data_IF_480585374482
#
_entry.id   IF_480585374482
#
_cell.length_a   1.000
_cell.length_b   1.000
_cell.length_c   1.000
_cell.angle_alpha   90.00
_cell.angle_beta   90.00
_cell.angle_gamma   90.00
#
_symmetry.space_group_name_H-M   'P 1'
#
loop_
_entity.id
_entity.type
_entity.pdbx_description
1 polymer ?
#
# COMPACT_ATOMS: atom_id res chain seq x y z
N UNK A 1 22.36 -14.20 -4.73
CA UNK A 1 21.13 -14.70 -5.39
C UNK A 1 20.63 -13.64 -5.82
N UNK A 2 21.07 -14.28 -7.51
CA UNK A 2 20.88 -13.52 -8.84
C UNK A 2 19.51 -14.00 -8.99
N UNK A 3 18.99 -12.44 -9.39
CA UNK A 3 17.31 -12.69 -9.92
C UNK A 3 16.90 -12.57 -11.57
N UNK A 4 16.72 -13.86 -12.09
CA UNK A 4 16.89 -14.31 -13.64
C UNK A 4 15.86 -13.31 -14.35
N UNK A 5 16.28 -12.59 -15.30
CA UNK A 5 15.31 -12.02 -16.13
C UNK A 5 14.06 -12.16 -16.85
N UNK A 6 12.94 -11.29 -16.85
CA UNK A 6 11.99 -12.01 -17.51
C UNK A 6 12.14 -12.19 -18.68
N UNK A 7 11.66 -13.40 -19.24
CA UNK A 7 11.56 -13.24 -20.73
C UNK A 7 10.29 -13.05 -20.82
N UNK A 8 10.09 -12.59 -22.28
CA UNK A 8 8.96 -11.80 -22.33
C UNK A 8 8.47 -12.38 -23.95
N UNK A 9 8.83 -13.50 -24.10
CA UNK A 9 8.93 -14.41 -25.56
C UNK A 9 8.26 -15.81 -24.99
N UNK A 10 6.76 -16.21 -24.87
CA UNK A 10 5.59 -17.10 -25.26
C UNK A 10 4.65 -16.80 -24.60
N UNK A 11 3.78 -16.08 -25.26
CA UNK A 11 2.04 -16.03 -24.82
C UNK A 11 0.95 -16.27 -26.02
N UNK A 12 0.32 -17.29 -25.99
CA UNK A 12 -1.05 -17.51 -26.52
C UNK A 12 -2.16 -16.55 -26.37
N UNK A 13 -2.95 -16.40 -27.89
CA UNK A 13 -3.17 -15.14 -28.00
C UNK A 13 -4.72 -14.82 -27.78
N UNK A 14 -5.21 -15.92 -26.56
CA UNK A 14 -6.58 -15.59 -26.82
C UNK A 14 -7.09 -14.87 -25.03
N UNK A 15 -6.86 -13.66 -25.15
CA UNK A 15 -7.78 -12.61 -23.76
C UNK A 15 -7.36 -12.83 -22.25
N UNK A 16 -5.75 -12.52 -22.56
CA UNK A 16 -5.21 -12.39 -21.04
C UNK A 16 -4.67 -10.61 -21.02
N UNK A 17 -5.76 -10.21 -20.18
CA UNK A 17 -5.38 -8.62 -19.57
C UNK A 17 -3.69 -9.01 -18.72
N UNK A 18 -3.38 -7.43 -19.50
CA UNK A 18 -1.78 -7.83 -18.59
C UNK A 18 -1.57 -6.36 -17.93
N UNK A 19 -0.89 -6.30 -16.87
CA UNK A 19 -0.34 -4.95 -16.44
C UNK A 19 0.88 -4.47 -17.11
N UNK A 20 0.13 -3.01 -17.35
CA UNK A 20 0.89 -2.23 -18.27
C UNK A 20 1.93 -1.23 -17.25
N UNK A 21 3.19 -1.94 -17.57
CA UNK A 21 4.19 -0.51 -17.06
C UNK A 21 3.65 0.99 -17.40
N UNK A 22 3.38 1.14 -18.64
CA UNK A 22 2.78 2.28 -19.41
C UNK A 22 2.01 3.30 -17.47
N UNK A 23 0.80 2.28 -17.77
CA UNK A 23 0.09 2.35 -16.73
C UNK A 23 0.39 3.21 -15.03
N UNK A 24 1.20 1.66 -14.43
CA UNK A 24 2.19 2.01 -13.28
C UNK A 24 3.06 3.38 -13.49
N UNK A 25 3.58 3.33 -14.53
CA UNK A 25 4.22 5.09 -14.71
C UNK A 25 3.04 6.20 -14.16
N UNK A 26 1.86 6.02 -15.37
CA UNK A 26 1.45 7.23 -15.59
C UNK A 26 0.55 7.51 -14.23
N UNK A 27 0.70 6.86 -13.08
CA UNK A 27 -0.04 6.93 -11.57
C UNK A 27 0.86 7.82 -10.87
N UNK A 28 2.09 7.77 -11.02
CA UNK A 28 3.26 8.96 -10.55
C UNK A 28 2.80 10.41 -11.18
N UNK A 29 1.97 10.57 -11.97
CA UNK A 29 1.47 11.75 -12.62
C UNK A 29 0.36 12.56 -11.25
N UNK A 30 0.25 11.74 -10.32
CA UNK A 30 -0.37 11.89 -8.83
C UNK A 30 0.71 13.47 -8.54
N UNK A 31 1.96 13.08 -8.18
CA UNK A 31 2.93 13.59 -7.70
C UNK A 31 3.17 14.74 -8.20
N UNK A 32 3.39 15.65 -9.27
CA UNK A 32 3.15 16.94 -9.85
C UNK A 32 1.93 17.56 -9.78
N UNK A 33 0.98 16.86 -9.74
CA UNK A 33 -0.57 17.09 -9.62
C UNK A 33 -0.94 17.81 -8.47
N UNK A 34 -0.51 16.57 -6.94
CA UNK A 34 -0.25 17.37 -5.77
C UNK A 34 0.58 18.75 -5.84
N UNK A 35 1.84 18.68 -5.70
CA UNK A 35 2.64 19.59 -6.15
C UNK A 35 2.22 20.55 -6.70
N UNK A 36 1.08 21.03 -7.60
CA UNK A 36 0.82 22.05 -8.23
C UNK A 36 -0.90 22.16 -7.43
N UNK A 37 -1.29 21.33 -7.11
CA UNK A 37 -2.70 22.06 -6.02
C UNK A 37 -2.24 22.76 -4.69
N UNK A 38 -1.07 22.21 -4.66
CA UNK A 38 -0.40 22.86 -3.49
C UNK A 38 -0.01 24.78 -3.34
N UNK A 39 0.52 24.74 -4.93
CA UNK A 39 1.51 25.80 -5.20
C UNK A 39 0.50 26.62 -5.57
N UNK A 40 -1.10 26.16 -5.86
CA UNK A 40 -2.33 26.75 -6.10
C UNK A 40 -3.27 27.24 -4.92
N UNK A 41 -3.18 26.20 -3.87
CA UNK A 41 -3.39 27.09 -2.83
C UNK A 41 -2.78 27.90 -1.79
N UNK A 42 -1.47 27.87 -2.29
CA UNK A 42 -0.40 28.49 -1.16
C UNK A 42 -0.70 30.07 -1.84
N UNK A 43 -0.84 29.88 -3.22
CA UNK A 43 -0.84 31.84 -3.78
C UNK A 43 -1.95 31.75 -4.54
N UNK A 44 -2.87 30.95 -4.98
CA UNK A 44 -4.63 31.59 -5.00
C UNK A 44 -5.56 31.61 -4.26
N UNK A 45 -5.48 31.02 -2.52
CA UNK A 45 -6.36 30.88 -2.34
C UNK A 45 -5.78 31.14 -0.39
N UNK A 46 -4.51 31.31 -0.67
CA UNK A 46 -3.59 31.72 0.87
C UNK A 46 -3.92 30.72 1.55
N UNK A 47 -3.64 29.14 1.27
CA UNK A 47 -3.59 28.25 2.09
C UNK A 47 -4.82 27.28 2.83
N UNK A 48 -6.32 28.05 2.27
CA UNK A 48 -7.72 27.44 2.64
C UNK A 48 -7.72 25.54 2.96
N UNK A 49 -6.98 25.10 1.38
CA UNK A 49 -6.92 23.76 1.21
C UNK A 49 -6.16 23.28 2.46
N UNK A 50 -5.14 23.58 2.49
CA UNK A 50 -4.32 22.99 3.96
C UNK A 50 -5.03 23.07 5.25
N UNK A 51 -5.84 24.27 5.40
CA UNK A 51 -6.83 24.12 7.09
C UNK A 51 -7.78 23.46 6.87
N UNK A 52 -8.52 23.36 5.48
CA UNK A 52 -9.24 22.12 5.54
C UNK A 52 -9.11 20.67 5.44
N UNK A 53 -8.46 20.98 5.18
CA UNK A 53 -7.87 19.37 4.82
C UNK A 53 -7.27 18.31 6.23
N UNK A 54 -7.49 17.11 6.23
CA UNK A 54 -8.02 16.44 7.61
C UNK A 54 -5.46 16.60 7.62
N UNK A 55 -5.67 16.98 8.99
CA UNK A 55 -4.02 17.24 9.72
C UNK A 55 -4.04 16.51 10.63
N UNK A 56 -5.05 15.63 11.25
CA UNK A 56 -4.43 14.47 12.10
C UNK A 56 -5.01 13.59 11.87
N UNK A 57 -4.44 12.42 12.25
CA UNK A 57 -4.91 10.66 11.94
C UNK A 57 -6.15 10.15 11.98
N UNK A 58 -7.13 10.86 13.07
CA UNK A 58 -8.29 10.45 13.12
C UNK A 58 -9.01 11.06 11.62
N UNK A 59 -8.71 11.92 11.26
CA UNK A 59 -9.98 12.89 10.34
C UNK A 59 -9.54 12.12 8.90
N UNK A 60 -8.55 10.91 8.90
CA UNK A 60 -8.02 10.11 7.70
C UNK A 60 -9.21 9.03 7.25
N UNK A 61 -10.25 9.11 8.35
CA UNK A 61 -10.87 7.77 7.56
C UNK A 61 -11.65 8.01 6.24
N UNK A 62 -11.99 9.11 6.11
CA UNK A 62 -12.24 9.37 4.33
C UNK A 62 -10.91 9.03 3.66
N UNK A 63 -9.74 9.45 4.12
CA UNK A 63 -8.62 8.34 3.32
C UNK A 63 -8.84 7.01 3.31
N UNK A 64 -8.60 6.26 4.68
CA UNK A 64 -8.54 5.15 4.66
C UNK A 64 -9.92 4.41 4.22
N UNK A 65 -10.83 4.80 4.22
CA UNK A 65 -12.34 4.59 3.17
C UNK A 65 -11.89 4.65 1.83
N UNK A 66 -10.90 5.43 0.57
CA UNK A 66 -10.93 5.67 -0.45
C UNK A 66 -9.45 5.04 -0.73
N UNK A 67 -8.55 4.89 0.18
CA UNK A 67 -6.97 4.43 0.05
C UNK A 67 -6.85 3.87 1.58
N UNK A 68 -6.14 2.36 1.25
CA UNK A 68 -5.25 1.74 2.87
C UNK A 68 -6.35 0.66 2.54
N UNK A 69 -7.32 0.65 3.62
CA UNK A 69 -8.43 -0.42 3.84
C UNK A 69 -9.03 -1.20 2.75
N UNK A 70 -9.75 -0.50 1.73
CA UNK A 70 -9.99 -1.37 0.63
C UNK A 70 -9.27 -2.54 -0.32
N UNK A 71 -7.99 -2.13 -0.65
CA UNK A 71 -6.97 -2.84 -1.39
C UNK A 71 -6.31 -3.45 -0.13
N UNK A 72 -6.17 -3.72 1.68
CA UNK A 72 -6.18 -4.18 2.26
C UNK A 72 -7.20 -6.11 2.47
N UNK A 73 -8.57 -5.32 2.54
CA UNK A 73 -9.47 -5.93 2.36
C UNK A 73 -9.46 -7.46 1.27
N UNK A 74 -9.32 -6.23 -0.41
CA UNK A 74 -9.82 -6.85 -1.53
C UNK A 74 -8.53 -8.14 -1.59
N UNK A 75 -7.33 -7.90 -0.96
CA UNK A 75 -5.94 -8.86 -0.87
C UNK A 75 -6.46 -10.06 0.02
N UNK A 76 -7.10 -9.83 0.94
CA UNK A 76 -7.88 -10.91 2.13
C UNK A 76 -8.63 -11.71 1.29
N UNK A 77 -9.55 -11.28 1.01
CA UNK A 77 -10.57 -11.34 -0.30
C UNK A 77 -10.53 -12.34 -1.04
N UNK A 78 -9.03 -12.04 -1.81
CA UNK A 78 -8.67 -13.03 -2.87
C UNK A 78 -7.79 -14.06 -2.46
N UNK A 79 -7.31 -14.41 -1.30
CA UNK A 79 -6.71 -14.93 -0.49
C UNK A 79 -7.98 -16.36 0.01
N UNK A 80 -8.91 -15.60 0.52
CA UNK A 80 -10.15 -16.49 0.92
C UNK A 80 -10.96 -17.17 0.04
N UNK A 81 -10.79 -16.81 -0.97
CA UNK A 81 -12.20 -17.07 -1.65
C UNK A 81 -11.36 -18.25 -2.72
N UNK A 82 -10.55 -18.67 -2.89
CA UNK A 82 -9.80 -20.02 -3.36
C UNK A 82 -9.67 -20.60 -2.38
N UNK A 83 -9.65 -21.72 -2.41
CA UNK A 83 -9.08 -23.00 -1.55
C UNK A 83 -8.31 -23.40 -1.60
N UNK A 84 -7.72 -23.13 -3.02
CA UNK A 84 -6.21 -23.87 -3.44
C UNK A 84 -4.86 -22.53 -2.49
N UNK A 85 -5.49 -21.46 -2.54
CA UNK A 85 -4.46 -20.20 -2.07
C UNK A 85 -4.22 -20.14 -0.71
N UNK A 86 -5.40 -21.07 -0.04
CA UNK A 86 -5.70 -20.87 1.16
C UNK A 86 -4.89 -22.84 1.73
N UNK A 87 -5.08 -23.47 1.04
CA UNK A 87 -4.17 -24.88 0.97
C UNK A 87 -2.69 -24.74 1.15
N UNK A 88 -1.93 -23.84 -0.30
CA UNK A 88 -0.69 -23.63 -0.38
C UNK A 88 -0.39 -23.17 1.11
N UNK A 89 -0.92 -22.15 1.63
CA UNK A 89 -0.60 -20.68 2.47
C UNK A 89 -0.75 -21.35 3.68
N UNK A 90 -1.84 -22.00 4.55
CA UNK A 90 -2.10 -22.10 5.34
C UNK A 90 -1.19 -22.37 6.56
N UNK A 91 0.00 -23.27 6.64
CA UNK A 91 0.99 -22.97 7.64
C UNK A 91 1.25 -21.57 8.25
N UNK A 92 1.60 -20.83 6.47
CA UNK A 92 2.27 -19.50 6.95
C UNK A 92 1.13 -18.40 7.60
N UNK A 93 -0.24 -18.42 7.07
CA UNK A 93 -1.05 -17.72 7.16
C UNK A 93 -1.41 -17.95 9.08
N UNK A 94 -1.44 -19.44 9.27
CA UNK A 94 -1.81 -19.65 10.88
C UNK A 94 -0.07 -18.83 11.40
N UNK A 95 1.06 -19.55 11.15
CA UNK A 95 1.74 -19.17 11.99
C UNK A 95 2.06 -17.34 12.35
N UNK A 96 1.71 -16.42 10.87
CA UNK A 96 1.07 -15.02 11.11
C UNK A 96 0.32 -14.60 12.17
N UNK A 97 -0.71 -15.29 11.92
CA UNK A 97 -1.68 -15.18 12.77
C UNK A 97 -1.42 -15.57 14.48
N UNK A 98 -0.81 -16.66 14.54
CA UNK A 98 -0.31 -16.63 15.76
C UNK A 98 1.12 -15.55 16.24
N UNK A 99 1.22 -15.09 15.90
CA UNK A 99 2.16 -14.52 16.25
C UNK A 99 1.65 -13.34 16.10
N UNK A 100 0.67 -12.79 15.56
CA UNK A 100 -0.22 -10.99 15.87
C UNK A 100 -0.23 -10.84 16.70
N UNK A 101 -1.47 -12.28 17.42
CA UNK A 101 -2.29 -12.24 18.68
C UNK A 101 -0.82 -12.44 19.55
N UNK A 102 0.09 -13.00 19.52
CA UNK A 102 0.78 -12.94 20.52
C UNK A 102 1.72 -11.33 20.81
N UNK A 103 2.14 -11.13 19.28
CA UNK A 103 2.80 -9.86 19.37
C UNK A 103 2.20 -8.53 20.12
N UNK A 104 0.49 -8.14 19.49
CA UNK A 104 0.00 -7.53 19.55
C UNK A 104 -1.51 -7.17 21.08
N UNK A 105 -2.11 -8.67 21.40
CA UNK A 105 -2.73 -9.03 22.17
C UNK A 105 -1.80 -9.45 23.02
N UNK A 106 -0.74 -10.37 23.53
CA UNK A 106 0.24 -10.60 25.07
C UNK A 106 0.45 -9.27 24.84
N UNK A 107 1.53 -8.65 23.92
CA UNK A 107 2.44 -8.10 23.72
C UNK A 107 2.13 -6.26 24.08
N UNK A 108 1.32 -5.83 23.93
CA UNK A 108 0.18 -4.45 24.10
C UNK A 108 0.53 -4.76 25.81
N UNK A 109 0.56 -5.89 26.29
CA UNK A 109 0.66 -5.60 28.06
C UNK A 109 1.30 -5.16 28.21
N UNK A 110 2.81 -5.32 27.97
CA UNK A 110 4.14 -4.64 28.07
C UNK A 110 4.45 -4.04 27.28
N UNK A 111 4.43 -3.51 26.31
CA UNK A 111 4.64 -2.97 25.16
C UNK A 111 4.12 -1.34 25.32
N UNK A 112 4.43 -0.09 25.31
CA UNK A 112 3.95 1.00 25.27
C UNK A 112 3.52 1.64 23.50
N UNK A 113 1.96 1.48 23.90
CA UNK A 113 1.27 1.73 22.83
C UNK A 113 1.89 2.67 21.36
N UNK A 114 3.00 3.59 22.12
CA UNK A 114 3.66 4.42 21.32
C UNK A 114 4.32 3.72 20.68
N UNK A 115 5.20 2.62 20.85
CA UNK A 115 6.02 1.75 20.29
C UNK A 115 5.17 0.86 19.92
N UNK A 116 4.33 0.24 19.89
CA UNK A 116 3.58 -0.64 18.69
C UNK A 116 3.10 0.06 17.62
N UNK A 117 2.82 1.66 17.55
CA UNK A 117 2.08 2.48 16.89
C UNK A 117 3.47 2.44 15.63
N UNK A 118 5.14 3.23 15.97
CA UNK A 118 5.68 3.42 15.76
C UNK A 118 6.31 1.90 14.81
N UNK A 119 6.19 0.89 15.36
CA UNK A 119 6.63 -0.05 15.06
C UNK A 119 6.25 -0.65 13.60
N UNK A 120 4.08 -0.49 14.06
CA UNK A 120 3.36 -0.46 12.50
C UNK A 120 3.70 0.62 11.70
N UNK A 121 3.95 2.25 12.05
CA UNK A 121 3.86 3.23 10.94
C UNK A 121 5.13 2.37 10.23
N UNK A 122 6.12 2.14 10.80
CA UNK A 122 7.49 1.70 9.99
C UNK A 122 7.10 0.56 8.68
N UNK A 123 6.33 -0.43 9.58
CA UNK A 123 6.38 -1.33 8.78
C UNK A 123 5.34 -1.54 7.52
N UNK A 124 4.12 -0.16 7.83
CA UNK A 124 3.46 0.31 6.40
C UNK A 124 4.36 0.62 5.32
N UNK A 125 5.07 2.18 6.25
CA UNK A 125 5.83 2.88 5.42
C UNK A 125 6.76 1.74 4.12
N UNK A 126 7.59 0.77 4.97
CA UNK A 126 8.29 -0.30 4.24
C UNK A 126 7.55 -1.10 3.13
N UNK A 127 6.05 -2.13 3.64
CA UNK A 127 5.58 -2.36 3.06
C UNK A 127 4.98 -1.95 1.42
N UNK A 128 4.78 -0.04 1.73
CA UNK A 128 4.35 0.29 0.48
C UNK A 128 5.44 0.52 -0.56
N UNK A 129 6.69 1.24 0.18
CA UNK A 129 7.41 1.24 -0.67
C UNK A 129 8.73 0.38 -1.41
N UNK A 130 8.58 -0.77 -0.46
CA UNK A 130 9.14 -1.63 -0.92
C UNK A 130 8.83 -2.82 -2.25
N UNK A 131 7.27 -2.52 -2.61
CA UNK A 131 6.42 -2.77 -3.47
C UNK A 131 6.69 -1.79 -4.92
N UNK A 132 6.61 -1.23 -4.55
CA UNK A 132 7.02 0.61 -5.51
C UNK A 132 8.55 0.09 -6.20
N UNK A 133 9.72 -0.22 -5.62
CA UNK A 133 11.08 -0.33 -5.79
C UNK A 133 11.08 -1.95 -6.07
N UNK A 134 10.52 -2.85 -5.69
CA UNK A 134 9.94 -3.83 -6.41
C UNK A 134 9.74 -4.17 -8.09
N UNK A 135 8.77 -3.06 -7.99
CA UNK A 135 8.26 -2.65 -9.81
C UNK A 135 9.54 -2.47 -10.62
N UNK A 136 9.99 -0.96 -9.92
CA UNK A 136 10.65 -0.34 -10.22
C UNK A 136 12.08 -1.15 -10.90
N UNK A 137 12.50 -2.44 -9.83
CA UNK A 137 13.70 -3.17 -9.99
C UNK A 137 13.58 -3.85 -11.03
N UNK A 138 12.07 -4.52 -11.65
CA UNK A 138 11.96 -5.31 -12.44
C UNK A 138 12.41 -4.23 -14.21
N UNK A 139 11.70 -2.78 -13.92
CA UNK A 139 12.06 -1.74 -15.30
C UNK A 139 13.19 -1.85 -15.75
N UNK A 140 14.03 -1.17 -14.61
CA UNK A 140 15.28 -0.30 -14.36
C UNK A 140 16.49 -1.13 -14.31
N UNK A 141 16.31 -2.48 -14.32
CA UNK A 141 17.32 -3.51 -14.24
C UNK A 141 18.70 -3.38 -13.13
N UNK A 142 18.63 -2.98 -12.25
CA UNK A 142 19.26 -2.24 -11.23
C UNK A 142 20.08 -2.96 -10.59
N UNK A 143 21.15 -3.43 -9.94
CA UNK A 143 22.43 -4.18 -10.05
C UNK A 143 21.38 -4.33 -8.01
N UNK A 144 21.96 -5.25 -7.65
CA UNK A 144 21.51 -5.52 -6.24
C UNK A 144 21.82 -4.12 -5.05
N UNK A 145 23.21 -4.00 -5.68
CA UNK A 145 23.59 -2.77 -4.40
C UNK A 145 22.80 -1.66 -4.49
N UNK A 146 22.81 -1.03 -5.85
CA UNK A 146 21.87 0.17 -6.20
C UNK A 146 20.81 0.07 -5.91
N UNK A 147 19.67 -1.04 -6.35
CA UNK A 147 18.91 -1.23 -5.86
C UNK A 147 18.31 -1.33 -4.21
N UNK A 148 19.37 -2.10 -3.46
CA UNK A 148 18.97 -1.78 -2.12
C UNK A 148 19.44 -0.42 -1.49
N UNK A 149 20.37 0.47 -2.05
CA UNK A 149 20.19 1.53 -1.58
C UNK A 149 19.61 2.68 -1.78
N UNK A 150 18.72 2.55 -2.82
CA UNK A 150 17.73 3.15 -3.44
C UNK A 150 16.87 3.29 -2.61
N UNK A 151 16.26 1.63 -2.46
CA UNK A 151 15.36 0.69 -1.26
C UNK A 151 15.41 1.37 -0.12
N UNK A 152 16.52 1.43 0.48
CA UNK A 152 16.76 1.73 1.84
C UNK A 152 16.93 3.26 2.26
N UNK A 153 17.52 3.91 0.95
CA UNK A 153 17.17 5.59 0.89
C UNK A 153 15.52 5.97 1.38
N UNK A 154 15.09 5.51 0.07
CA UNK A 154 13.27 5.55 0.04
C UNK A 154 12.62 5.43 1.42
N UNK A 155 12.89 4.63 1.79
CA UNK A 155 11.58 3.56 3.21
C UNK A 155 12.50 4.55 4.22
N UNK A 156 13.89 4.72 4.88
CA UNK A 156 14.22 5.59 5.26
C UNK A 156 13.62 7.10 5.96
N UNK A 157 13.60 7.86 4.62
CA UNK A 157 13.02 8.86 4.05
C UNK A 157 11.17 9.09 4.61
N UNK A 158 10.82 7.96 4.17
CA UNK A 158 8.67 7.88 3.92
C UNK A 158 9.27 7.48 4.70
N UNK A 159 10.11 6.70 6.28
CA UNK A 159 9.18 6.73 7.63
C UNK A 159 9.54 7.78 8.30
N UNK A 160 10.43 8.63 8.19
CA UNK A 160 10.69 10.36 9.20
C UNK A 160 9.68 11.02 8.03
N UNK A 161 9.32 10.85 6.97
CA UNK A 161 8.12 12.12 6.81
C UNK A 161 6.53 11.54 7.36
N UNK A 162 6.90 10.26 7.46
CA UNK A 162 5.33 9.29 7.99
C UNK A 162 5.19 9.10 9.10
N UNK A 163 6.35 9.32 10.35
CA UNK A 163 6.42 9.31 11.98
C UNK A 163 6.11 11.21 11.86
N UNK A 164 6.46 11.99 10.86
CA UNK A 164 6.28 13.93 11.19
C UNK A 164 5.25 13.91 10.80
N UNK A 165 4.47 13.24 10.01
CA UNK A 165 2.96 13.75 9.52
C UNK A 165 2.20 13.09 10.41
N UNK A 166 2.23 11.52 10.77
CA UNK A 166 1.10 10.96 12.13
C UNK A 166 1.39 11.46 13.35
N UNK A 167 2.90 11.56 14.23
CA UNK A 167 3.14 11.70 15.09
C UNK A 167 3.69 13.61 15.84
N UNK A 168 3.16 14.27 14.85
CA UNK A 168 2.86 15.89 14.95
C UNK A 168 1.89 15.98 16.11
N UNK A 169 1.46 15.78 16.82
CA UNK A 169 0.68 16.19 18.40
C UNK A 169 1.43 15.54 19.04
N UNK A 170 2.18 14.67 18.81
CA UNK A 170 2.91 13.42 20.26
C UNK A 170 4.75 14.13 20.35
N UNK A 171 5.19 14.81 19.15
CA UNK A 171 6.54 15.32 19.27
C UNK A 171 6.80 16.97 19.75
N UNK A 172 7.60 16.73 20.83
CA UNK A 172 8.01 18.28 21.01
C UNK A 172 8.69 19.28 19.75
N UNK A 173 8.59 20.65 19.94
CA UNK A 173 9.10 20.94 19.01
C UNK A 173 10.24 20.75 17.92
N UNK A 174 11.36 20.39 19.11
CA UNK A 174 12.56 20.46 18.79
C UNK A 174 12.86 18.85 18.36
N UNK A 175 12.09 17.81 18.80
CA UNK A 175 11.54 16.35 17.76
C UNK A 175 11.41 16.10 16.34
N UNK A 176 10.14 17.19 16.34
CA UNK A 176 10.31 17.69 14.87
C UNK A 176 11.11 18.26 13.92
N UNK A 177 11.70 18.91 14.73
CA UNK A 177 12.84 19.51 13.50
C UNK A 177 13.91 18.55 13.34
N UNK A 178 14.16 17.58 14.59
CA UNK A 178 15.14 16.30 14.04
C UNK A 178 14.17 15.34 13.16
N UNK A 179 12.97 15.54 12.74
CA UNK A 179 12.17 14.78 12.04
C UNK A 179 12.47 14.90 10.61
N UNK A 180 12.05 16.09 10.88
CA UNK A 180 12.61 17.56 9.73
C UNK A 180 13.83 17.07 8.57
N UNK A 181 14.62 17.47 9.52
CA UNK A 181 15.92 17.17 9.25
C UNK A 181 16.80 16.05 8.76
N UNK A 182 16.06 15.01 8.94
CA UNK A 182 16.42 13.57 9.27
C UNK A 182 16.31 12.96 7.70
N UNK A 183 14.49 13.25 7.38
CA UNK A 183 13.95 13.48 6.38
C UNK A 183 14.37 14.37 5.07
N UNK A 184 14.71 14.99 5.34
CA UNK A 184 15.66 16.29 4.38
C UNK A 184 17.27 15.74 4.22
N UNK A 185 17.50 15.25 4.64
CA UNK A 185 18.93 14.71 4.48
C UNK A 185 19.15 13.35 3.84
N UNK A 186 18.13 12.58 3.83
CA UNK A 186 17.45 11.19 3.54
C UNK A 186 17.29 11.63 2.15
N UNK A 187 16.30 12.22 2.14
CA UNK A 187 15.44 12.41 0.97
C UNK A 187 16.91 13.43 -0.48
N UNK A 188 17.65 14.53 0.02
CA UNK A 188 18.99 14.86 -0.56
C UNK A 188 19.78 13.66 -0.93
N UNK A 189 19.76 12.70 -0.26
CA UNK A 189 21.44 11.36 -0.25
C UNK A 189 20.43 10.64 -1.49
N UNK A 190 19.30 10.32 -1.06
CA UNK A 190 18.45 9.56 -2.55
C UNK A 190 18.02 10.23 -3.47
N UNK A 191 17.96 12.03 -3.43
CA UNK A 191 18.42 12.46 -4.91
C UNK A 191 19.32 12.13 -5.54
N UNK A 192 20.55 12.60 -4.85
CA UNK A 192 22.13 12.19 -5.23
C UNK A 192 22.62 10.85 -5.61
N UNK A 193 21.99 9.68 -5.01
CA UNK A 193 22.08 8.45 -5.03
C UNK A 193 21.13 8.22 -6.44
N UNK A 194 20.17 8.75 -6.80
CA UNK A 194 19.42 9.06 -8.02
C UNK A 194 20.17 8.55 -9.26
N UNK A 195 20.86 10.48 -9.44
CA UNK A 195 21.90 10.90 -10.21
C UNK A 195 22.63 9.61 -10.51
N UNK A 196 23.06 9.55 -9.63
CA UNK A 196 24.53 8.91 -10.16
C UNK A 196 23.99 7.44 -10.28
N UNK A 197 23.46 6.94 -10.14
CA UNK A 197 22.46 5.20 -10.60
C UNK A 197 21.74 5.31 -11.85
N UNK A 198 21.08 6.18 -11.99
CA UNK A 198 20.41 6.19 -13.59
C UNK A 198 21.73 6.02 -14.59
N UNK A 199 22.42 6.43 -14.22
CA UNK A 199 23.86 6.21 -15.58
C UNK A 199 23.88 4.41 -15.99
N UNK A 200 23.24 3.77 -14.57
CA UNK A 200 23.51 2.42 -14.58
C UNK A 200 21.77 1.77 -15.38
N UNK A 201 21.17 2.46 -15.37
CA UNK A 201 19.60 2.01 -16.05
C UNK A 201 20.00 2.32 -18.00
N UNK A 202 19.46 0.96 -18.05
CA UNK A 202 19.75 0.49 -19.58
C UNK A 202 18.49 1.54 -20.72
N UNK A 203 17.64 1.70 -20.00
CA UNK A 203 16.49 2.05 -20.99
C UNK A 203 15.96 3.97 -20.22
N UNK A 204 15.81 4.54 -21.34
CA UNK A 204 15.14 5.77 -21.00
C UNK A 204 13.62 5.70 -20.14
N UNK A 205 12.86 4.54 -20.70
CA UNK A 205 11.86 4.09 -19.91
C UNK A 205 12.10 3.37 -18.21
N UNK A 206 12.71 2.78 -17.84
CA UNK A 206 13.50 2.37 -16.68
C UNK A 206 14.06 4.37 -16.45
N UNK A 207 14.60 5.13 -16.43
CA UNK A 207 14.98 6.46 -15.67
C UNK A 207 14.03 6.96 -15.59
N UNK A 208 12.33 7.05 -16.00
CA UNK A 208 11.28 7.71 -16.14
C UNK A 208 11.10 6.72 -14.58
N UNK A 209 10.77 5.56 -15.09
CA UNK A 209 10.85 4.88 -13.57
C UNK A 209 11.41 4.92 -12.58
N UNK A 210 12.41 4.99 -12.38
CA UNK A 210 13.68 5.25 -11.32
C UNK A 210 13.46 6.48 -10.68
N UNK A 211 13.34 7.62 -11.34
CA UNK A 211 13.16 9.20 -11.51
C UNK A 211 11.64 9.39 -11.06
N UNK A 212 10.81 8.67 -10.99
CA UNK A 212 9.51 8.35 -10.90
C UNK A 212 9.52 8.13 -8.80
N UNK A 213 9.68 7.59 -9.04
CA UNK A 213 10.18 6.68 -7.38
C UNK A 213 11.02 7.66 -6.41
N UNK A 214 11.77 8.69 -6.95
CA UNK A 214 12.16 9.20 -6.19
C UNK A 214 11.87 10.59 -6.08
N UNK A 215 11.04 11.54 -7.05
CA UNK A 215 10.29 12.31 -6.98
C UNK A 215 8.87 11.93 -6.14
N UNK A 216 8.73 10.52 -5.96
CA UNK A 216 7.23 10.69 -4.97
C UNK A 216 8.02 10.84 -3.62
N UNK A 217 9.17 9.76 -3.42
CA UNK A 217 9.35 10.42 -1.99
C UNK A 217 10.07 11.63 -1.69
N UNK A 218 10.68 12.80 -2.76
CA UNK A 218 10.66 14.26 -2.63
C UNK A 218 9.57 15.34 -3.40
N UNK A 219 8.02 14.67 -3.47
CA UNK A 219 7.34 15.78 -3.63
C UNK A 219 6.48 15.09 -1.81
N UNK A 220 6.51 14.46 -1.41
CA UNK A 220 5.46 13.95 -0.27
C UNK A 220 6.49 14.68 0.56
N UNK A 221 8.03 14.88 0.43
CA UNK A 221 8.94 15.74 1.68
C UNK A 221 8.30 17.16 1.71
N UNK A 222 8.56 17.64 0.04
CA UNK A 222 8.21 18.57 0.35
C UNK A 222 7.30 19.00 0.41
N UNK A 223 5.83 18.59 0.01
CA UNK A 223 4.39 18.75 0.65
C UNK A 223 4.46 18.77 2.05
N UNK A 224 4.89 17.94 2.81
CA UNK A 224 5.52 17.86 3.98
C UNK A 224 5.98 18.59 5.43
N UNK A 225 6.98 19.40 4.23
CA UNK A 225 7.78 20.63 5.16
C UNK A 225 6.91 21.70 4.98
N UNK A 226 5.66 21.85 3.72
CA UNK A 226 4.65 23.04 3.87
C UNK A 226 3.74 22.54 4.36
N UNK A 227 3.85 21.51 4.96
CA UNK A 227 2.65 20.96 5.99
C UNK A 227 1.40 20.65 5.61
N UNK A 228 1.74 20.25 4.36
CA UNK A 228 0.33 19.85 3.12
C UNK A 228 0.27 17.94 3.76
N UNK A 229 -0.13 17.37 5.03
CA UNK A 229 0.09 15.97 5.33
C UNK A 229 -0.88 15.35 5.16
N UNK A 230 -2.31 15.50 4.30
CA UNK A 230 -2.66 14.99 3.80
C UNK A 230 -2.08 14.51 2.08
N UNK A 231 -1.62 15.70 1.64
CA UNK A 231 -1.12 15.13 0.13
C UNK A 231 0.17 14.41 0.30
N UNK A 232 0.84 14.66 1.00
CA UNK A 232 2.54 13.94 1.51
C UNK A 232 1.87 12.58 1.80
N UNK A 233 1.17 12.42 2.50
CA UNK A 233 0.60 9.97 2.20
C UNK A 233 -0.03 9.73 1.15
N UNK A 234 -1.25 10.55 0.48
CA UNK A 234 -1.83 10.54 -0.37
C UNK A 234 -1.30 10.19 -1.84
N UNK A 235 0.01 11.02 -2.22
CA UNK A 235 0.55 10.33 -3.34
C UNK A 235 1.52 9.46 -3.27
N UNK A 236 1.77 8.31 -2.21
CA UNK A 236 2.66 7.29 -1.86
C UNK A 236 1.55 6.24 -2.18
N UNK A 237 0.11 6.51 -1.17
CA UNK A 237 -0.62 5.43 -1.03
C UNK A 237 -1.99 5.15 -2.02
N UNK A 238 -1.76 6.35 -3.56
CA UNK A 238 -2.81 6.28 -4.51
C UNK A 238 -2.06 5.40 -5.25
N UNK A 239 -0.37 5.62 -5.31
CA UNK A 239 0.33 4.89 -6.42
C UNK A 239 0.21 3.21 -6.16
N UNK A 240 0.86 3.37 -4.70
CA UNK A 240 0.27 2.06 -4.07
C UNK A 240 -0.74 0.97 -4.16
N UNK A 241 -1.81 1.63 -4.17
CA UNK A 241 -3.54 0.80 -4.00
C UNK A 241 -3.84 0.48 -4.99
N UNK A 242 -3.59 1.41 -6.45
CA UNK A 242 -4.18 1.08 -7.48
C UNK A 242 -3.43 0.64 -8.63
N UNK A 243 -2.12 0.29 -7.99
CA UNK A 243 -0.72 -0.63 -8.61
C UNK A 243 -1.70 -1.89 -8.06
N UNK A 244 -1.56 -2.18 -6.99
CA UNK A 244 -2.20 -3.31 -6.18
C UNK A 244 -3.74 -3.69 -7.23
N UNK A 245 -4.40 -3.08 -6.81
CA UNK A 245 -5.57 -3.28 -7.30
C UNK A 245 -5.42 -3.74 -9.24
N UNK A 246 -4.49 -3.27 -9.68
CA UNK A 246 -4.37 -3.69 -11.28
C UNK A 246 -3.81 -4.77 -11.32
N UNK A 247 -3.53 -5.37 -10.58
CA UNK A 247 -2.69 -6.75 -9.84
C UNK A 247 -3.60 -7.95 -9.63
N UNK A 248 -4.59 -7.50 -9.00
CA UNK A 248 -5.88 -8.31 -8.35
C UNK A 248 -6.70 -8.28 -9.14
N UNK A 249 -7.15 -7.17 -10.28
CA UNK A 249 -8.37 -7.06 -10.87
C UNK A 249 -7.90 -8.16 -12.52
N UNK A 250 -6.41 -7.72 -12.93
CA UNK A 250 -5.87 -8.59 -14.00
C UNK A 250 -5.77 -10.22 -13.62
N UNK A 251 -5.56 -10.32 -12.35
CA UNK A 251 -5.92 -11.61 -11.83
C UNK A 251 -7.22 -12.40 -11.86
N UNK A 252 -7.76 -11.42 -11.71
CA UNK A 252 -8.92 -12.09 -11.52
C UNK A 252 -9.37 -12.15 -12.79
N UNK A 253 -9.40 -11.51 -13.61
CA UNK A 253 -10.14 -11.32 -15.44
C UNK A 253 -9.68 -12.55 -15.86
N UNK A 254 -8.08 -12.78 -15.85
CA UNK A 254 -7.54 -13.93 -16.63
C UNK A 254 -7.75 -15.26 -15.92
N UNK A 255 -7.69 -15.99 -14.37
CA UNK A 255 -8.44 -16.71 -14.06
C UNK A 255 -10.08 -17.22 -14.27
N UNK A 256 -10.79 -16.27 -14.54
CA UNK A 256 -12.23 -16.26 -14.99
C UNK A 256 -12.77 -16.19 -16.24
N UNK A 257 -11.84 -16.15 -17.17
CA UNK A 257 -12.03 -15.62 -18.47
C UNK A 257 -12.69 -17.23 -18.96
N UNK A 258 -12.45 -18.51 -18.40
CA UNK A 258 -13.12 -19.61 -19.28
C UNK A 258 -14.17 -19.86 -18.31
N UNK A 259 -14.76 -19.29 -16.99
CA UNK A 259 -15.92 -19.27 -16.17
C UNK A 259 -15.34 -18.94 -15.03
N UNK A 260 -16.59 -18.51 -14.05
CA UNK A 260 -16.65 -17.97 -13.25
C UNK A 260 -16.42 -19.60 -12.63
N UNK A 261 -14.92 -19.67 -11.75
CA UNK A 261 -14.61 -20.61 -10.70
C UNK A 261 -15.21 -21.33 -8.89
N UNK A 262 -14.92 -19.84 -8.57
CA UNK A 262 -15.44 -19.31 -6.94
C UNK A 262 -17.25 -19.14 -6.76
N UNK A 263 -17.45 -19.06 -6.04
CA UNK A 263 -19.24 -18.84 -5.29
C UNK A 263 -19.31 -17.46 -5.69
N UNK A 264 -18.36 -16.40 -4.82
CA UNK A 264 -18.00 -14.95 -5.65
C UNK A 264 -18.57 -14.58 -6.74
N UNK A 265 -17.42 -15.41 -7.81
CA UNK A 265 -17.86 -14.69 -9.44
C UNK A 265 -18.91 -15.44 -10.00
N UNK A 266 -19.37 -16.30 -9.37
CA UNK A 266 -20.99 -16.77 -9.78
C UNK A 266 -21.72 -16.50 -9.78
N UNK A 267 -21.75 -15.63 -8.30
CA UNK A 267 -23.26 -14.79 -7.81
C UNK A 267 -22.62 -13.81 -9.04
N UNK A 268 -21.81 -13.12 -9.03
CA UNK A 268 -21.23 -11.78 -9.41
C UNK A 268 -21.86 -11.82 -11.04
N UNK A 269 -21.57 -12.97 -11.69
CA UNK A 269 -21.97 -13.65 -13.20
C UNK A 269 -23.38 -13.76 -13.31
N UNK A 270 -24.00 -14.33 -12.21
CA UNK A 270 -25.93 -14.34 -12.32
C UNK A 270 -26.44 -12.81 -12.22
N UNK A 271 -25.94 -12.10 -11.79
CA UNK A 271 -26.59 -10.30 -11.53
C UNK A 271 -26.01 -9.60 -13.02
N UNK A 272 -25.23 -10.42 -14.15
CA UNK A 272 -23.94 -9.59 -15.25
C UNK A 272 -23.22 -8.49 -14.67
N UNK A 273 -22.91 -8.48 -13.44
CA UNK A 273 -21.44 -7.96 -12.71
C UNK A 273 -20.13 -8.45 -13.57
N UNK A 274 -19.35 -7.53 -14.16
CA UNK A 274 -17.81 -7.69 -14.50
C UNK A 274 -17.22 -8.09 -13.78
N UNK A 275 -16.40 -9.08 -13.94
CA UNK A 275 -15.14 -9.96 -12.94
C UNK A 275 -14.46 -8.57 -12.73
N UNK A 276 -14.22 -7.64 -13.56
CA UNK A 276 -13.31 -6.61 -13.16
C UNK A 276 -13.12 -5.63 -11.72
N UNK A 277 -14.52 -5.75 -11.61
CA UNK A 277 -15.69 -4.85 -10.71
C UNK A 277 -15.50 -5.45 -9.93
N UNK A 278 -15.81 -6.12 -9.73
CA UNK A 278 -16.52 -7.56 -8.38
C UNK A 278 -15.22 -7.39 -6.99
N UNK A 279 -13.82 -7.32 -7.01
CA UNK A 279 -13.07 -7.04 -6.08
C UNK A 279 -13.15 -5.70 -5.47
N UNK A 280 -12.90 -4.96 -6.23
CA UNK A 280 -12.76 -3.30 -5.78
C UNK A 280 -14.09 -2.46 -5.53
N UNK A 281 -15.27 -3.47 -6.07
CA UNK A 281 -16.51 -2.58 -5.09
C UNK A 281 -16.82 -3.42 -3.93
N UNK A 282 -16.41 -4.87 -3.94
CA UNK A 282 -16.91 -5.54 -2.38
C UNK A 282 -16.01 -5.00 -1.67
N UNK A 283 -14.73 -4.88 -1.78
CA UNK A 283 -13.40 -4.65 -0.63
C UNK A 283 -14.15 -3.23 -0.41
N UNK A 284 -14.81 -2.40 -1.44
CA UNK A 284 -15.03 -0.61 -0.72
C UNK A 284 -16.30 -0.89 0.00
N UNK A 285 -17.16 -1.51 -0.15
CA UNK A 285 -18.22 -1.94 0.53
C UNK A 285 -18.30 -2.51 1.82
N UNK A 286 -17.61 -3.49 1.81
CA UNK A 286 -17.07 -4.00 3.13
C UNK A 286 -16.08 -3.09 4.15
N UNK A 287 -15.57 -2.23 3.47
CA UNK A 287 -14.84 -1.16 4.45
C UNK A 287 -15.27 -0.16 4.45
N UNK A 288 -16.40 0.42 3.80
CA UNK A 288 -17.43 1.61 4.71
C UNK A 288 -18.20 0.73 5.43
N UNK A 289 -18.50 -0.81 5.62
CA UNK A 289 -19.50 -1.60 6.58
C UNK A 289 -18.61 -1.72 7.64
N UNK A 290 -17.34 -2.36 7.70
CA UNK A 290 -16.56 -2.56 8.81
C UNK A 290 -15.90 -1.02 9.79
N UNK A 291 -15.87 0.44 8.36
CA UNK A 291 -15.35 1.20 9.32
C UNK A 291 -16.71 2.29 10.26
N UNK A 292 -17.52 1.72 9.30
CA UNK A 292 -18.86 2.60 9.94
C UNK A 292 -19.89 1.84 10.85
N UNK A 293 -19.72 0.58 10.89
CA UNK A 293 -20.84 -0.17 11.64
C UNK A 293 -20.21 -0.75 11.98
N UNK A 294 -18.93 -1.52 11.95
CA UNK A 294 -18.53 -2.52 12.46
C UNK A 294 -17.89 -2.59 14.00
N UNK A 295 -17.79 -1.95 14.45
CA UNK A 295 -17.29 -1.09 16.35
C UNK A 295 -18.58 -1.44 16.84
N UNK A 296 -19.79 -0.61 16.25
CA UNK A 296 -21.33 -0.94 17.12
C UNK A 296 -21.60 -2.32 17.06
N UNK A 297 -21.44 -2.79 15.81
CA UNK A 297 -22.32 -4.05 15.68
C UNK A 297 -21.21 -5.27 16.78
N UNK A 298 -20.39 -5.03 16.91
CA UNK A 298 -19.56 -6.05 17.98
C UNK A 298 -20.07 -5.42 19.01
N UNK A 299 -19.69 -4.33 19.20
CA UNK A 299 -20.55 -3.68 21.50
C UNK A 299 -21.69 -4.36 21.45
N UNK A 300 -22.85 -3.91 20.27
CA UNK A 300 -24.07 -4.78 20.30
C UNK A 300 -24.19 -5.72 20.93
N UNK A 301 -23.56 -7.01 20.25
CA UNK A 301 -23.10 -8.54 20.85
C UNK A 301 -22.50 -8.89 21.64
N UNK A 302 -21.66 -7.89 21.96
CA UNK A 302 -20.85 -8.15 23.37
C UNK A 302 -21.40 -7.58 24.60
N UNK A 303 -22.63 -6.67 24.26
CA UNK A 303 -22.86 -5.98 25.15
C UNK A 303 -24.33 -7.05 25.61
N UNK A 304 -24.86 -7.40 24.75
CA UNK A 304 -26.07 -8.36 24.39
C UNK A 304 -26.26 -9.66 25.46
N UNK A 305 -25.02 -10.39 25.06
CA UNK A 305 -24.55 -11.83 25.20
C UNK A 305 -23.75 -11.85 26.53
N UNK A 306 -22.95 -10.55 26.16
CA UNK A 306 -21.88 -10.96 28.04
C UNK A 306 -21.87 -9.75 28.65
N UNK A 307 -22.68 -9.05 29.05
CA UNK A 307 -22.59 -7.31 29.11
C UNK A 307 -21.19 -7.03 29.79
N UNK A 308 -20.52 -6.60 28.29
CA UNK A 308 -19.13 -6.19 28.27
C UNK A 308 -19.24 -5.05 26.69
N UNK A 309 -17.95 -4.58 27.00
CA UNK A 309 -17.79 -4.07 25.37
C UNK A 309 -16.51 -3.71 25.06
N UNK A 310 -16.06 -3.71 24.05
CA UNK A 310 -14.63 -4.33 23.51
C UNK A 310 -14.77 -2.78 22.80
N UNK A 311 -13.47 -1.71 23.16
CA UNK A 311 -13.04 -0.85 22.65
C UNK A 311 -12.46 -1.01 21.06
N UNK A 312 -12.83 -0.62 19.59
CA UNK A 312 -12.47 -0.37 18.82
C UNK A 312 -12.33 -2.18 18.42
N UNK A 313 -13.09 -2.68 18.84
CA UNK A 313 -12.76 -4.35 18.08
C UNK A 313 -12.39 -4.75 16.38
N UNK A 314 -13.25 -3.91 15.51
CA UNK A 314 -12.89 -3.82 14.34
C UNK A 314 -12.13 -3.02 13.68
N UNK A 315 -12.28 -1.85 14.17
CA UNK A 315 -11.47 -0.87 13.40
C UNK A 315 -10.11 -0.76 13.47
N UNK A 316 -9.50 -1.11 15.20
CA UNK A 316 -7.99 -1.69 15.34
C UNK A 316 -8.02 -2.74 15.57
N UNK A 317 -8.62 -4.07 16.01
CA UNK A 317 -8.33 -5.12 16.17
C UNK A 317 -8.57 -6.19 14.43
N UNK A 318 -10.05 -5.90 13.98
CA UNK A 318 -9.92 -7.05 12.83
C UNK A 318 -9.13 -6.27 11.67
N UNK A 319 -9.42 -4.99 11.39
CA UNK A 319 -8.67 -3.96 10.39
C UNK A 319 -7.34 -4.24 10.33
N UNK A 320 -6.86 -3.91 11.77
CA UNK A 320 -5.30 -4.03 11.87
C UNK A 320 -4.51 -5.25 11.95
N UNK A 321 -5.63 -6.74 12.14
CA UNK A 321 -4.68 -7.90 11.87
C UNK A 321 -5.06 -7.98 10.53
N UNK A 322 -6.20 -7.34 9.48
CA UNK A 322 -6.17 -8.20 8.08
C UNK A 322 -5.17 -6.77 7.15
N UNK A 323 -4.46 -5.71 8.02
CA UNK A 323 -3.43 -4.88 7.04
C UNK A 323 -1.99 -5.65 7.45
N UNK A 324 -2.19 -6.37 8.87
CA UNK A 324 -0.47 -7.08 9.03
C UNK A 324 -0.48 -8.02 8.17
N UNK A 325 -1.50 -8.91 8.39
CA UNK A 325 -1.51 -10.43 7.37
C UNK A 325 -1.39 -9.68 6.07
N UNK A 326 -1.88 -9.05 5.62
CA UNK A 326 -1.92 -8.39 3.92
C UNK A 326 -0.34 -8.16 4.24
N UNK A 327 0.23 -7.24 4.22
CA UNK A 327 1.39 -7.05 4.23
C UNK A 327 2.41 -7.73 4.72
N UNK A 328 2.42 -9.44 5.21
CA UNK A 328 2.88 -10.46 5.51
C UNK A 328 3.03 -11.26 4.13
N UNK A 329 1.46 -11.45 3.32
CA UNK A 329 0.79 -12.32 2.37
C UNK A 329 2.04 -11.65 1.19
N UNK A 330 1.55 -10.07 1.17
CA UNK A 330 2.00 -9.49 -0.14
C UNK A 330 3.67 -9.84 -0.87
N UNK A 331 4.43 -10.48 0.47
CA UNK A 331 6.03 -10.49 0.38
C UNK A 331 6.18 -11.94 -0.39
N UNK A 332 5.20 -12.97 -0.49
CA UNK A 332 5.37 -13.99 -1.53
C UNK A 332 4.30 -14.56 -2.02
N UNK A 333 2.83 -13.89 -1.98
CA UNK A 333 1.65 -14.40 -3.25
C UNK A 333 2.17 -14.07 -4.45
N UNK A 334 3.09 -12.72 -4.75
CA UNK A 334 3.49 -12.13 -6.20
C UNK A 334 4.62 -12.65 -6.46
N UNK A 335 5.25 -13.55 -5.88
CA UNK A 335 6.62 -13.81 -6.04
C UNK A 335 6.67 -15.42 -6.96
N UNK A 336 7.90 -15.63 -7.99
CA UNK A 336 7.77 -16.54 -9.11
C UNK A 336 7.79 -17.88 -8.70
N UNK A 337 6.46 -18.36 -8.91
CA UNK A 337 6.09 -19.85 -8.69
C UNK A 337 5.13 -19.80 -7.82
N UNK A 338 4.41 -18.45 -7.67
CA UNK A 338 3.36 -18.74 -6.90
C UNK A 338 2.33 -19.10 -7.74
N UNK A 339 1.00 -19.60 -6.67
CA UNK A 339 -0.51 -19.73 -7.61
C UNK A 339 -1.21 -18.42 -8.42
N UNK A 340 -1.13 -17.40 -7.58
CA UNK A 340 -1.47 -16.17 -7.99
C UNK A 340 -0.74 -15.53 -9.15
N UNK A 341 0.84 -16.09 -9.20
CA UNK A 341 1.51 -15.32 -9.89
C UNK A 341 1.20 -15.70 -11.60
N UNK A 342 0.53 -17.15 -11.78
CA UNK A 342 0.47 -17.60 -13.19
C UNK A 342 -0.84 -16.80 -13.81
N UNK A 343 -1.15 -15.93 -13.01
CA UNK A 343 -2.33 -15.00 -14.06
C UNK A 343 -2.25 -13.42 -14.18
N UNK A 344 -0.85 -13.49 -13.99
CA UNK A 344 -0.59 -12.72 -14.17
C UNK A 344 0.43 -12.22 -14.98
N UNK A 345 0.32 -10.95 -16.20
CA UNK A 345 1.04 -10.55 -17.19
C UNK A 345 1.66 -8.96 -17.52
N UNK A 346 2.69 -9.50 -17.63
CA UNK A 346 3.57 -7.58 -18.04
C UNK A 346 3.26 -7.22 -19.67
N UNK A 347 2.83 -6.07 -19.89
CA UNK A 347 2.65 -5.07 -21.02
C UNK A 347 3.37 -4.34 -21.19
N UNK A 348 4.56 -3.89 -21.69
CA UNK A 348 5.27 -2.50 -21.96
C UNK A 348 4.36 -1.41 -21.52
#
# INVERSE_FOLDING_TARGET
>A
MSAPSLDLTQQNSQYQLAVSFRFLLSLYAIVPLCVLIQLIDQYGFASQLRDMLPSSPSHFVLFQLLFGTPHIIASNLLLISHPEYLHTYKAKLLGMTVFIIAFFGIGSLFIPYTVLYIITACWTVYHVLKQQHGIAKSVCQLSGKAFYLQLWLSISAGIFIYLGVFMKNSLSPEQAQWVLWTAAGLSLALLLSTAIVQHTVPSRFGKWFLWANTLLILGSFYVYAQQYYFLAILMPRLVHDISAYSFYVTHDVNRHAKGADTGLYRLAQSWGVPVAVVLPVLSFVLTYLLQAYGDDLVNLITQTLFATQIYKAVTLGLIGYLALMHYYTEAFVWAKGSPLRRYIYFAK
#
